data_IF_635147386725
#
_entry.id   IF_635147386725
#
_cell.length_a   1.000
_cell.length_b   1.000
_cell.length_c   1.000
_cell.angle_alpha   90.00
_cell.angle_beta   90.00
_cell.angle_gamma   90.00
#
_symmetry.space_group_name_H-M   'P 1'
#
loop_
_entity.id
_entity.type
_entity.pdbx_description
1 polymer ?
#
# COMPACT_ATOMS: atom_id res chain seq x y z
N UNK A 1 12.37 -1.19 -0.85
CA UNK A 1 13.10 -1.05 0.44
C UNK A 1 12.20 -0.60 1.10
N UNK A 2 10.87 0.49 0.88
CA UNK A 2 10.04 1.17 1.76
C UNK A 2 9.16 0.28 2.71
N UNK A 3 8.75 -1.03 2.33
CA UNK A 3 8.31 -2.41 3.08
C UNK A 3 9.08 -2.83 3.74
N UNK A 4 10.30 -2.41 4.50
CA UNK A 4 10.92 -2.82 5.09
C UNK A 4 11.41 -2.03 6.57
N UNK A 5 10.51 -1.09 6.45
CA UNK A 5 10.18 0.14 7.85
C UNK A 5 8.53 -0.28 8.13
N UNK A 6 9.16 -0.31 9.80
CA UNK A 6 7.85 -0.96 10.43
C UNK A 6 6.42 -0.12 10.21
N UNK A 7 5.80 -0.52 9.78
CA UNK A 7 4.50 -0.02 10.19
C UNK A 7 3.80 1.00 8.31
N UNK A 8 4.69 0.76 7.32
CA UNK A 8 4.65 0.93 5.82
C UNK A 8 4.61 -0.24 5.14
N UNK A 9 3.22 0.41 4.42
CA UNK A 9 2.34 -0.64 3.46
C UNK A 9 2.42 0.17 2.42
N UNK A 10 3.57 -0.15 1.56
CA UNK A 10 3.87 0.21 0.02
C UNK A 10 3.37 -0.29 -0.83
N UNK A 11 2.50 0.17 -1.72
CA UNK A 11 2.22 -0.52 -2.83
C UNK A 11 2.54 -0.07 -4.45
N UNK A 12 3.20 -0.82 -5.02
CA UNK A 12 3.71 -0.49 -6.40
C UNK A 12 2.69 -0.91 -7.60
N UNK A 13 2.07 0.69 -8.16
CA UNK A 13 0.94 0.76 -9.04
C UNK A 13 1.56 1.21 -10.51
N UNK A 14 0.44 0.33 -11.53
CA UNK A 14 0.37 0.65 -12.41
C UNK A 14 -0.68 0.85 -13.32
N UNK A 15 -1.42 1.13 -12.74
CA UNK A 15 -3.15 1.29 -13.10
C UNK A 15 -4.04 1.64 -12.08
N UNK A 16 -5.13 2.08 -12.38
CA UNK A 16 -6.24 2.79 -11.45
C UNK A 16 -6.70 2.11 -10.52
N UNK A 17 -6.97 0.68 -10.78
CA UNK A 17 -7.97 -0.53 -9.87
C UNK A 17 -6.84 -0.71 -8.84
N UNK A 18 -5.36 -1.14 -9.43
CA UNK A 18 -4.44 -1.21 -8.26
C UNK A 18 -4.83 -0.76 -7.27
N UNK A 19 -4.87 0.65 -7.49
CA UNK A 19 -4.26 1.95 -6.99
C UNK A 19 -5.75 2.14 -5.69
N UNK A 20 -6.78 2.12 -6.20
CA UNK A 20 -8.22 2.11 -5.59
C UNK A 20 -7.64 1.02 -4.41
N UNK A 21 -7.42 -0.91 -4.95
CA UNK A 21 -7.56 -1.68 -3.97
C UNK A 21 -6.65 -1.66 -3.89
N UNK A 22 -5.45 -1.01 -3.57
CA UNK A 22 -3.83 -0.83 -2.42
C UNK A 22 -4.67 -0.10 -1.20
N UNK A 23 -5.72 0.78 -1.35
CA UNK A 23 -6.16 1.84 -0.38
C UNK A 23 -6.78 0.77 0.47
N UNK A 24 -8.08 0.16 -0.44
CA UNK A 24 -9.12 -0.38 -0.20
C UNK A 24 -9.23 -1.15 0.55
N UNK A 25 -8.32 -2.45 0.45
CA UNK A 25 -7.38 -3.67 0.78
C UNK A 25 -6.55 -3.97 1.35
N UNK A 26 -5.55 -3.14 1.77
CA UNK A 26 -4.72 -3.55 2.07
C UNK A 26 -4.00 -2.09 3.09
N UNK A 27 -4.91 -0.98 3.03
CA UNK A 27 -4.19 0.43 3.63
C UNK A 27 -3.00 0.82 3.27
N UNK A 28 -2.98 0.51 2.10
CA UNK A 28 -1.69 0.57 1.52
C UNK A 28 -1.25 2.49 1.72
N UNK A 29 -0.27 3.23 2.64
CA UNK A 29 -0.35 4.29 3.36
C UNK A 29 0.87 5.37 2.46
N UNK A 30 1.77 4.16 1.39
CA UNK A 30 2.63 4.92 0.64
C UNK A 30 2.48 3.81 -0.78
N UNK A 31 2.02 4.79 -2.01
CA UNK A 31 2.43 4.84 -3.27
C UNK A 31 3.20 5.09 -4.10
N UNK A 32 3.57 3.69 -4.84
CA UNK A 32 4.74 3.61 -5.45
C UNK A 32 4.71 3.74 -7.03
N UNK A 33 5.44 4.40 -7.73
CA UNK A 33 5.07 4.33 -9.40
C UNK A 33 6.00 4.44 -10.22
N UNK A 34 6.15 3.86 -11.41
CA UNK A 34 7.44 3.49 -12.24
C UNK A 34 7.72 4.65 -13.31
N UNK A 35 8.85 5.81 -13.30
CA UNK A 35 8.90 6.71 -13.77
C UNK A 35 9.16 6.40 -15.30
N UNK A 36 9.34 5.03 -15.65
CA UNK A 36 9.84 4.45 -17.21
C UNK A 36 8.25 3.50 -17.50
N UNK A 37 7.68 3.05 -16.34
CA UNK A 37 6.75 1.71 -17.02
C UNK A 37 5.39 3.09 -17.49
N UNK A 38 4.87 4.07 -16.82
CA UNK A 38 3.58 4.92 -16.76
C UNK A 38 4.27 6.17 -17.05
N UNK A 39 3.13 6.39 -18.13
CA UNK A 39 3.27 8.27 -18.53
C UNK A 39 2.62 8.95 -17.53
N UNK A 40 3.08 10.08 -17.50
CA UNK A 40 2.34 10.83 -16.54
C UNK A 40 1.32 11.48 -16.44
N UNK A 41 0.50 11.50 -17.54
CA UNK A 41 -1.06 11.38 -17.24
C UNK A 41 -1.76 10.43 -16.40
N UNK A 42 -1.32 8.91 -17.05
CA UNK A 42 -1.66 7.57 -16.18
C UNK A 42 -1.35 8.05 -14.68
N UNK A 43 -0.11 8.31 -14.46
CA UNK A 43 0.45 8.51 -13.25
C UNK A 43 -0.47 9.81 -12.33
N UNK A 44 -0.53 10.87 -12.84
CA UNK A 44 -0.90 11.89 -12.13
C UNK A 44 -3.11 11.10 -11.67
N UNK A 45 -3.64 10.29 -12.73
CA UNK A 45 -5.14 9.64 -12.26
C UNK A 45 -4.50 8.77 -11.35
N UNK A 46 -3.44 7.62 -11.27
CA UNK A 46 -3.48 6.87 -10.08
C UNK A 46 -3.36 7.45 -8.90
N UNK A 47 -2.74 8.65 -8.61
CA UNK A 47 -2.26 9.18 -7.76
C UNK A 47 -3.36 10.03 -6.91
N UNK A 48 -4.55 10.35 -7.83
CA UNK A 48 -5.73 10.60 -7.68
C UNK A 48 -6.65 9.75 -7.10
N UNK A 49 -6.93 8.59 -7.75
CA UNK A 49 -7.39 7.48 -7.18
C UNK A 49 -7.51 6.89 -6.02
N UNK A 50 -6.00 6.55 -6.04
CA UNK A 50 -5.38 6.65 -4.59
C UNK A 50 -5.64 7.24 -3.57
N UNK A 51 -5.44 8.78 -3.53
CA UNK A 51 -5.69 9.75 -2.96
C UNK A 51 -7.53 9.71 -2.27
N UNK A 52 -8.26 9.39 -3.40
CA UNK A 52 -9.53 9.76 -2.79
C UNK A 52 -10.25 8.00 -2.25
N UNK A 53 -9.37 7.27 -2.42
CA UNK A 53 -10.25 5.97 -2.03
C UNK A 53 -9.69 5.52 -0.40
N UNK A 54 -10.68 5.06 0.32
CA UNK A 54 -11.02 4.37 0.99
C UNK A 54 -10.99 3.38 1.90
N UNK A 55 -10.25 2.85 3.04
CA UNK A 55 -10.09 1.79 3.54
C UNK A 55 -11.34 0.94 4.05
N UNK A 56 -11.90 -0.16 3.16
CA UNK A 56 -13.00 -0.78 3.43
C UNK A 56 -12.87 -1.26 5.19
N UNK A 57 -12.14 -1.82 5.64
CA UNK A 57 -11.88 -2.67 6.72
C UNK A 57 -12.51 -3.99 6.67
N UNK A 58 -13.16 -4.39 8.24
CA UNK A 58 -14.05 -5.77 7.33
C UNK A 58 -12.84 -7.00 7.48
N UNK A 59 -13.38 -7.82 6.37
CA UNK A 59 -12.53 -8.92 5.80
C UNK A 59 -11.02 -8.52 6.01
N UNK A 60 -10.78 -7.18 5.39
CA UNK A 60 -9.25 -6.69 4.83
C UNK A 60 -8.13 -6.40 6.40
N UNK A 61 -8.93 -5.98 7.44
CA UNK A 61 -8.18 -5.66 8.83
C UNK A 61 -7.70 -6.72 9.09
N UNK A 62 -8.20 -8.05 9.03
CA UNK A 62 -7.41 -9.50 9.18
C UNK A 62 -6.60 -9.39 8.79
N UNK A 63 -5.91 -8.78 7.40
CA UNK A 63 -4.92 -9.42 6.67
C UNK A 63 -4.03 -8.04 6.80
N UNK A 64 -4.07 -6.99 7.53
CA UNK A 64 -3.77 -6.07 7.65
C UNK A 64 -2.95 -6.71 9.41
N UNK A 65 -3.51 -7.14 9.95
CA UNK A 65 -3.23 -7.63 11.35
C UNK A 65 -1.99 -8.72 11.30
N UNK A 66 -2.35 -9.22 10.26
CA UNK A 66 -1.13 -10.41 10.16
C UNK A 66 0.25 -9.84 9.46
N UNK A 67 -0.11 -8.74 8.86
CA UNK A 67 1.16 -7.90 8.48
C UNK A 67 1.79 -7.43 9.94
N UNK A 68 1.05 -6.45 10.58
CA UNK A 68 1.73 -5.95 11.52
C UNK A 68 1.84 -7.15 12.74
N UNK A 69 1.24 -7.81 12.86
CA UNK A 69 2.35 -9.34 13.69
C UNK A 69 3.01 -9.89 13.20
N UNK A 70 3.51 -9.84 11.95
CA UNK A 70 4.48 -10.16 11.40
C UNK A 70 5.64 -9.84 11.47
N UNK A 71 5.84 -7.84 11.45
CA UNK A 71 6.22 -7.10 11.92
C UNK A 71 6.64 -7.15 13.12
N UNK A 72 6.06 -7.02 13.75
CA UNK A 72 5.94 -7.54 15.66
C UNK A 72 7.33 -8.97 15.83
N UNK A 73 6.88 -9.51 15.12
CA UNK A 73 7.33 -10.87 15.18
C UNK A 73 9.50 -10.62 15.18
N UNK A 74 9.39 -10.07 13.94
CA UNK A 74 10.76 -10.10 13.70
C UNK A 74 11.26 -8.94 13.52
N UNK A 75 11.07 -8.07 14.40
CA UNK A 75 11.57 -6.27 15.08
C UNK A 75 11.50 -6.78 16.19
N UNK A 76 10.94 -7.55 17.53
CA UNK A 76 10.90 -7.80 18.78
C UNK A 76 11.91 -8.15 19.05
N UNK A 77 12.74 -9.09 17.73
CA UNK A 77 13.51 -10.23 18.51
C UNK A 77 15.25 -9.62 18.23
N UNK A 78 15.18 -8.41 18.35
CA UNK A 78 16.33 -7.58 17.81
C UNK A 78 16.85 -6.84 18.86
N UNK A 79 16.03 -6.73 20.16
CA UNK A 79 16.54 -6.05 21.26
C UNK A 79 17.05 -7.25 22.37
#
# INVERSE_FOLDING_TARGET
MANKVPGIRAASCSDTFTAAMSRAHNDANVLTLGARVIGSGLAREIVRVWLAAEFEGGRHMRRVSKVLDFEARYLGSRR
#
